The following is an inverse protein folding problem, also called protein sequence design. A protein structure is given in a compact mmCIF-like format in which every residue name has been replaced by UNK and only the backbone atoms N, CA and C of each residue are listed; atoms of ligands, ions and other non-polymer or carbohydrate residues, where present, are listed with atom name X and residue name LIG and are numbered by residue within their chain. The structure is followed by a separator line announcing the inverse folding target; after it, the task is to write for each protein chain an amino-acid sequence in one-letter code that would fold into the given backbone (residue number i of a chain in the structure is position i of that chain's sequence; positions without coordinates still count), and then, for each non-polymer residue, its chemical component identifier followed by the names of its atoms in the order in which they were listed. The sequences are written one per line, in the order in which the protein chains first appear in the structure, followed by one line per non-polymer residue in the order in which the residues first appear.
data_IF_921553125453
#
_entry.id   IF_921553125453
#
_cell.length_a   1.000
_cell.length_b   1.000
_cell.length_c   1.000
_cell.angle_alpha   90.00
_cell.angle_beta   90.00
_cell.angle_gamma   90.00
#
_symmetry.space_group_name_H-M   'P 1'
#
loop_
_entity.id
_entity.type
_entity.pdbx_description
1 polymer ?
#
# COMPACT_ATOMS: atom_id res chain seq x y z
N UNK A 1 -35.26 8.19 9.04
CA UNK A 1 -33.96 8.05 8.52
C UNK A 1 -33.38 6.75 9.11
N UNK A 2 -32.11 6.08 8.47
CA UNK A 2 -32.11 4.59 8.82
C UNK A 2 -30.45 5.43 8.47
N UNK A 3 -29.21 4.65 9.52
CA UNK A 3 -27.91 4.62 9.92
C UNK A 3 -27.29 3.65 8.70
N UNK A 4 -26.19 4.06 7.84
CA UNK A 4 -25.61 2.72 7.16
C UNK A 4 -24.27 3.27 7.76
N UNK A 5 -23.20 2.22 8.09
CA UNK A 5 -22.18 2.22 7.95
C UNK A 5 -21.63 1.49 6.39
N UNK A 6 -20.60 2.39 5.35
CA UNK A 6 -19.79 2.04 4.51
C UNK A 6 -18.35 2.25 4.36
N UNK A 7 -17.84 1.21 4.17
CA UNK A 7 -16.27 0.97 4.28
C UNK A 7 -15.95 1.64 2.81
N UNK A 8 -15.50 3.08 2.48
CA UNK A 8 -14.95 3.05 1.26
C UNK A 8 -13.59 2.55 1.00
N UNK A 9 -13.24 1.37 0.40
CA UNK A 9 -12.00 1.25 -0.59
C UNK A 9 -12.01 1.71 -1.87
N UNK A 10 -11.34 3.02 -2.21
CA UNK A 10 -11.40 3.34 -3.78
C UNK A 10 -10.58 2.03 -4.56
N UNK A 11 -11.46 1.34 -5.15
CA UNK A 11 -11.43 0.55 -6.92
C UNK A 11 -11.72 1.41 -7.74
N UNK A 12 -10.42 1.28 -8.52
CA UNK A 12 -10.86 1.94 -9.79
C UNK A 12 -11.51 0.93 -10.54
N UNK A 13 -13.00 1.32 -10.83
CA UNK A 13 -13.84 0.51 -11.61
C UNK A 13 -14.01 0.62 -12.80
N UNK A 14 -13.59 -0.76 -13.40
CA UNK A 14 -14.32 -1.06 -14.64
C UNK A 14 -15.63 -1.69 -14.84
N UNK A 15 -16.53 -1.06 -15.47
CA UNK A 15 -18.29 -1.21 -15.31
C UNK A 15 -18.42 -2.49 -15.81
N UNK A 16 -19.51 -3.56 -15.16
CA UNK A 16 -20.30 -4.73 -15.45
C UNK A 16 -21.72 -4.61 -15.25
N UNK A 17 -21.88 -4.59 -16.64
CA UNK A 17 -23.37 -4.99 -16.63
C UNK A 17 -24.03 -6.25 -16.23
N UNK A 18 -25.34 -5.90 -15.68
CA UNK A 18 -26.00 -6.68 -14.55
C UNK A 18 -26.47 -8.19 -15.06
N UNK A 19 -26.52 -9.63 -14.25
CA UNK A 19 -27.21 -9.88 -14.64
C UNK A 19 -28.03 -10.71 -12.82
N UNK A 20 -29.40 -10.24 -12.63
CA UNK A 20 -30.47 -10.34 -11.80
C UNK A 20 -30.28 -12.34 -11.36
N UNK A 21 -30.60 -12.67 -9.84
CA UNK A 21 -31.32 -13.85 -9.82
C UNK A 21 -31.40 -14.09 -8.01
N UNK A 22 -32.57 -13.84 -7.70
CA UNK A 22 -33.21 -13.97 -6.55
C UNK A 22 -33.08 -15.61 -6.04
N UNK A 23 -32.33 -15.49 -5.17
CA UNK A 23 -32.99 -16.84 -3.64
C UNK A 23 -33.11 -16.04 -2.45
N UNK A 24 -34.15 -15.93 -2.05
CA UNK A 24 -34.18 -15.77 -0.40
C UNK A 24 -34.02 -17.25 0.26
N UNK A 25 -33.36 -16.73 1.42
CA UNK A 25 -33.98 -18.03 3.03
C UNK A 25 -33.35 -17.12 3.90
N UNK A 26 -34.11 -17.35 5.03
CA UNK A 26 -34.27 -16.71 6.48
C UNK A 26 -34.53 -17.74 7.44
N UNK A 27 -33.55 -17.82 8.55
CA UNK A 27 -33.59 -17.88 9.47
C UNK A 27 -32.64 -17.38 10.50
N UNK A 28 -33.49 -16.73 11.57
CA UNK A 28 -33.24 -16.60 13.30
C UNK A 28 -32.06 -16.48 13.62
N UNK A 29 -32.27 -15.47 14.74
CA UNK A 29 -31.63 -15.05 15.34
C UNK A 29 -31.12 -15.52 16.82
N UNK A 30 -29.85 -15.57 17.33
CA UNK A 30 -29.84 -15.87 18.58
C UNK A 30 -28.77 -14.48 18.76
N UNK A 31 -29.14 -13.77 19.94
CA UNK A 31 -27.57 -12.50 19.85
C UNK A 31 -26.97 -13.26 20.99
N UNK A 32 -25.77 -12.47 21.01
CA UNK A 32 -24.32 -12.58 22.14
C UNK A 32 -23.67 -10.63 21.80
N UNK A 33 -24.09 -9.67 22.53
CA UNK A 33 -23.62 -8.53 22.68
C UNK A 33 -21.96 -8.34 22.72
N UNK A 34 -21.07 -7.98 21.88
CA UNK A 34 -19.70 -7.92 21.85
C UNK A 34 -19.34 -6.24 21.64
N UNK A 35 -18.89 -5.25 22.28
CA UNK A 35 -18.22 -4.28 22.10
C UNK A 35 -17.67 -4.20 21.28
N UNK A 36 -17.95 -3.40 20.22
CA UNK A 36 -16.72 -3.32 18.99
C UNK A 36 -16.01 -1.67 19.27
N UNK A 37 -14.67 -1.65 19.97
CA UNK A 37 -13.62 -0.63 19.63
C UNK A 37 -13.39 -0.38 18.00
N UNK A 38 -13.16 0.72 17.57
CA UNK A 38 -13.62 1.48 16.02
C UNK A 38 -12.12 1.78 15.45
N UNK A 39 -12.11 0.85 14.15
CA UNK A 39 -11.09 1.90 13.07
C UNK A 39 -12.75 2.45 12.58
N UNK A 40 -12.09 3.49 12.16
CA UNK A 40 -12.87 4.59 11.77
C UNK A 40 -13.83 4.63 10.53
N UNK A 41 -15.17 4.22 11.44
CA UNK A 41 -16.22 4.23 10.22
C UNK A 41 -16.97 5.32 9.78
N UNK A 42 -17.43 5.70 8.46
CA UNK A 42 -17.60 7.10 7.97
C UNK A 42 -19.63 6.68 8.10
N UNK A 43 -20.31 7.14 8.46
CA UNK A 43 -21.40 7.25 8.66
C UNK A 43 -22.05 7.69 7.97
N UNK A 44 -23.62 7.00 7.41
CA UNK A 44 -24.16 8.15 6.13
C UNK A 44 -25.58 7.78 6.54
N UNK A 45 -25.96 8.90 6.26
CA UNK A 45 -27.64 9.37 7.12
C UNK A 45 -28.59 8.59 5.54
N UNK A 46 -29.32 7.95 5.57
CA UNK A 46 -30.63 8.17 4.43
C UNK A 46 -32.13 8.69 5.11
N UNK A 47 -32.52 9.19 3.94
CA UNK A 47 -33.82 9.16 4.10
C UNK A 47 -34.42 9.25 2.33
N UNK A 48 -35.75 7.88 2.60
CA UNK A 48 -36.75 7.73 1.69
C UNK A 48 -35.28 6.87 0.61
N UNK A 49 -34.30 6.35 1.29
CA UNK A 49 -33.07 5.35 0.17
C UNK A 49 -32.32 6.90 -0.38
N UNK A 50 -31.90 7.85 0.27
CA UNK A 50 -31.18 8.82 -0.34
C UNK A 50 -30.85 9.40 0.62
N UNK A 51 -29.19 9.09 0.42
CA UNK A 51 -28.13 9.91 1.32
C UNK A 51 -28.17 11.47 1.50
N UNK A 52 -28.39 11.80 2.91
CA UNK A 52 -28.94 13.08 3.31
C UNK A 52 -27.83 14.04 3.82
N UNK A 53 -26.99 15.17 3.80
CA UNK A 53 -26.21 15.73 4.87
C UNK A 53 -26.18 15.74 5.85
N UNK A 54 -24.91 15.65 7.08
CA UNK A 54 -25.32 16.22 8.15
C UNK A 54 -26.26 16.97 9.11
N UNK A 55 -25.88 17.79 8.05
CA UNK A 55 -26.49 19.55 8.23
C UNK A 55 -27.96 19.18 8.42
N UNK A 56 -28.37 19.06 7.04
CA UNK A 56 -29.90 18.36 6.99
C UNK A 56 -30.40 17.46 7.82
N UNK A 57 -30.07 16.97 8.43
CA UNK A 57 -30.42 15.73 9.88
C UNK A 57 -30.23 16.78 10.56
N UNK A 58 -29.35 17.24 11.15
CA UNK A 58 -29.32 18.16 12.59
C UNK A 58 -30.36 18.94 12.08
N UNK A 59 -30.97 19.83 11.33
CA UNK A 59 -31.93 20.40 11.01
C UNK A 59 -33.06 19.96 11.24
N UNK A 60 -33.16 18.67 10.38
CA UNK A 60 -34.79 18.38 10.53
C UNK A 60 -34.83 17.15 12.21
N UNK A 61 -33.95 16.82 12.99
CA UNK A 61 -34.13 16.29 14.54
C UNK A 61 -34.32 17.71 15.29
N UNK A 62 -34.08 19.14 14.66
CA UNK A 62 -34.38 20.01 15.77
C UNK A 62 -35.27 20.55 15.35
N UNK A 63 -35.98 20.60 14.37
CA UNK A 63 -37.45 21.10 14.29
C UNK A 63 -38.46 19.98 14.16
N UNK A 64 -38.23 18.66 14.51
CA UNK A 64 -39.17 17.64 14.42
C UNK A 64 -39.53 16.89 13.61
N UNK A 65 -39.26 16.97 11.94
CA UNK A 65 -39.21 17.02 10.98
C UNK A 65 -38.89 16.04 10.88
N UNK A 66 -38.01 14.94 11.53
CA UNK A 66 -37.05 13.86 10.80
C UNK A 66 -37.16 12.97 11.99
N UNK A 67 -37.14 11.35 12.45
CA UNK A 67 -36.82 10.60 13.72
C UNK A 67 -36.22 9.39 12.56
N UNK A 68 -35.89 8.85 13.64
CA UNK A 68 -35.01 7.79 13.23
C UNK A 68 -36.06 6.62 13.51
N UNK A 69 -35.97 5.40 12.06
CA UNK A 69 -36.60 4.65 12.12
C UNK A 69 -37.14 3.40 13.34
N UNK A 70 -35.96 3.39 13.84
CA UNK A 70 -35.68 2.42 14.73
C UNK A 70 -35.58 2.52 16.28
N UNK A 71 -35.76 3.27 16.89
CA UNK A 71 -35.09 4.17 18.29
C UNK A 71 -33.73 4.13 18.38
N UNK A 72 -32.98 3.86 17.81
CA UNK A 72 -31.38 4.06 17.73
C UNK A 72 -31.41 5.38 17.64
N UNK A 73 -31.27 6.61 18.74
CA UNK A 73 -30.98 7.84 19.10
C UNK A 73 -29.40 7.87 19.28
N UNK A 74 -28.34 7.91 18.59
CA UNK A 74 -27.07 8.27 18.97
C UNK A 74 -27.06 9.31 19.53
N UNK A 75 -26.40 9.84 20.56
CA UNK A 75 -26.61 10.97 21.14
C UNK A 75 -25.47 11.27 20.75
N UNK A 76 -25.08 12.50 20.41
CA UNK A 76 -24.62 13.61 20.19
C UNK A 76 -23.78 13.91 18.56
N UNK A 77 -24.71 13.17 17.38
CA UNK A 77 -24.87 13.49 16.32
C UNK A 77 -24.78 14.50 15.41
N UNK A 78 -25.30 16.16 16.69
CA UNK A 78 -24.79 16.77 15.90
C UNK A 78 -24.21 18.10 16.88
N UNK A 79 -23.64 17.43 18.09
CA UNK A 79 -22.70 18.13 18.53
C UNK A 79 -21.58 18.85 17.85
N UNK A 80 -20.88 18.34 16.90
CA UNK A 80 -19.98 18.99 15.62
C UNK A 80 -20.29 19.95 15.22
N UNK A 81 -21.30 20.69 14.71
CA UNK A 81 -21.89 21.63 14.09
C UNK A 81 -22.36 22.86 15.14
N UNK A 82 -21.80 22.67 16.49
CA UNK A 82 -21.41 24.22 17.77
C UNK A 82 -20.32 24.30 17.34
N UNK A 83 -19.94 24.89 16.63
CA UNK A 83 -18.76 26.60 16.42
C UNK A 83 -18.90 26.28 14.86
N UNK A 84 -19.84 27.69 14.40
CA UNK A 84 -19.16 28.78 13.52
C UNK A 84 -20.72 29.53 12.99
N UNK A 85 -20.87 30.39 13.42
CA UNK A 85 -21.81 31.48 12.49
C UNK A 85 -21.73 32.23 11.42
N UNK A 86 -22.32 32.59 10.40
CA UNK A 86 -22.78 33.14 9.60
C UNK A 86 -22.18 33.36 8.37
N UNK A 87 -22.65 32.68 6.73
CA UNK A 87 -22.88 33.32 5.59
C UNK A 87 -21.89 33.85 4.74
N UNK A 88 -22.23 33.66 3.10
CA UNK A 88 -23.61 33.25 2.77
C UNK A 88 -23.36 32.63 1.04
N UNK A 89 -24.01 31.50 0.81
CA UNK A 89 -24.38 31.00 -0.83
C UNK A 89 -23.41 31.67 -1.92
N UNK A 90 -23.02 30.99 -2.77
CA UNK A 90 -23.07 30.81 -4.19
C UNK A 90 -23.30 29.25 -4.88
N UNK A 91 -23.97 29.51 -5.67
CA UNK A 91 -24.71 28.25 -6.78
C UNK A 91 -23.06 27.68 -7.18
N UNK A 92 -23.57 25.84 -8.00
CA UNK A 92 -22.78 25.25 -8.57
C UNK A 92 -23.40 25.52 -9.55
N UNK A 93 -22.49 25.97 -10.75
CA UNK A 93 -22.49 25.71 -12.14
C UNK A 93 -21.86 24.49 -12.90
N UNK A 94 -23.25 23.50 -13.67
CA UNK A 94 -23.12 22.36 -14.47
C UNK A 94 -22.39 22.79 -16.17
N UNK A 95 -21.53 21.97 -15.33
CA UNK A 95 -20.39 21.45 -16.67
C UNK A 95 -19.82 19.92 -17.13
N UNK A 96 -19.49 19.24 -18.21
CA UNK A 96 -20.17 17.93 -18.06
C UNK A 96 -18.99 16.83 -18.41
N UNK A 97 -19.05 15.74 -17.85
CA UNK A 97 -18.32 14.83 -17.48
C UNK A 97 -18.12 13.82 -19.17
N UNK A 98 -16.90 14.25 -19.39
CA UNK A 98 -15.98 13.55 -20.60
C UNK A 98 -15.43 12.08 -20.27
N UNK A 99 -16.22 10.94 -20.58
CA UNK A 99 -15.71 9.65 -20.54
C UNK A 99 -14.16 9.75 -21.37
N UNK A 100 -12.98 8.55 -20.17
CA UNK A 100 -11.36 9.00 -21.27
C UNK A 100 -11.96 8.18 -22.14
N UNK A 101 -10.64 8.26 -23.26
CA UNK A 101 -11.01 7.44 -24.93
C UNK A 101 -10.26 6.33 -24.38
N UNK A 102 -10.60 4.54 -25.14
CA UNK A 102 -9.74 3.75 -24.98
C UNK A 102 -9.14 4.14 -26.79
N UNK A 103 -8.02 3.21 -26.30
CA UNK A 103 -7.16 2.84 -27.35
C UNK A 103 -6.98 1.74 -28.03
N UNK A 104 -6.99 1.23 -29.44
CA UNK A 104 -6.84 0.43 -30.17
C UNK A 104 -5.27 0.31 -30.40
N UNK A 105 -4.27 -0.39 -30.23
CA UNK A 105 -2.96 -0.45 -31.38
C UNK A 105 -3.19 -1.19 -32.40
N UNK A 106 -3.25 -0.78 -34.10
CA UNK A 106 -2.55 -1.50 -34.78
C UNK A 106 -1.22 -2.09 -34.98
N UNK A 107 -1.05 -3.18 -34.81
CA UNK A 107 0.57 -3.45 -35.75
C UNK A 107 1.28 -3.40 -36.59
N UNK A 108 2.86 -3.21 -36.40
CA UNK A 108 3.10 -3.06 -37.71
C UNK A 108 4.78 -3.77 -37.14
N UNK A 109 4.90 -4.84 -37.66
CA UNK A 109 6.06 -5.24 -38.20
C UNK A 109 7.22 -4.96 -38.75
N UNK A 110 8.37 -4.43 -38.09
CA UNK A 110 9.82 -4.34 -38.88
C UNK A 110 10.97 -4.86 -37.80
N UNK A 111 11.27 -5.95 -38.41
CA UNK A 111 12.56 -6.72 -38.56
C UNK A 111 14.00 -5.71 -38.31
N UNK A 112 15.04 -6.31 -37.55
CA UNK A 112 16.53 -6.17 -38.17
C UNK A 112 17.05 -7.03 -38.25
N UNK A 113 17.50 -7.49 -38.91
CA UNK A 113 19.03 -8.55 -39.05
C UNK A 113 20.38 -8.00 -38.61
N UNK A 114 21.20 -9.00 -37.98
CA UNK A 114 22.38 -9.39 -38.31
C UNK A 114 23.36 -8.03 -37.46
N UNK A 115 24.25 -8.24 -36.55
CA UNK A 115 25.63 -8.38 -36.68
C UNK A 115 26.51 -8.62 -35.33
N UNK A 116 27.76 -9.84 -35.23
CA UNK A 116 28.53 -10.54 -34.06
C UNK A 116 29.60 -9.54 -34.73
N UNK A 117 30.16 -9.46 -33.46
CA UNK A 117 31.81 -9.13 -33.08
C UNK A 117 32.07 -9.01 -31.47
N UNK A 118 33.08 -9.67 -31.23
CA UNK A 118 33.49 -10.29 -29.87
C UNK A 118 34.88 -8.74 -29.74
N UNK A 119 35.23 -8.47 -28.55
CA UNK A 119 36.76 -8.30 -28.14
C UNK A 119 36.94 -7.98 -27.02
N UNK A 120 37.55 -8.56 -25.97
CA UNK A 120 37.93 -8.66 -24.40
C UNK A 120 38.95 -7.60 -24.36
N UNK A 121 39.29 -7.02 -23.10
CA UNK A 121 40.17 -6.73 -22.25
C UNK A 121 40.28 -6.85 -20.68
N UNK A 122 41.13 -7.38 -20.19
CA UNK A 122 41.66 -7.26 -18.59
C UNK A 122 41.42 -6.29 -17.67
N UNK A 123 40.54 -6.72 -16.75
CA UNK A 123 41.31 -6.56 -15.33
C UNK A 123 42.14 -5.18 -14.80
N UNK A 124 41.56 -4.13 -13.48
CA UNK A 124 42.87 -3.95 -13.03
C UNK A 124 42.30 -3.68 -11.71
N UNK A 125 42.70 -4.39 -10.15
CA UNK A 125 42.23 -4.54 -9.12
C UNK A 125 42.82 -3.75 -8.16
N UNK A 126 42.02 -3.03 -7.21
CA UNK A 126 42.50 -2.29 -6.02
C UNK A 126 43.18 -0.96 -5.78
N UNK A 127 43.03 -0.27 -4.54
CA UNK A 127 42.84 -0.94 -3.59
C UNK A 127 41.56 -0.07 -2.34
N UNK A 128 41.00 -0.95 -1.26
CA UNK A 128 40.46 -0.27 -0.44
C UNK A 128 40.32 0.63 0.75
N UNK A 129 39.81 1.26 0.73
CA UNK A 129 40.07 2.11 2.20
C UNK A 129 38.58 2.07 3.32
N UNK A 130 38.76 2.01 5.02
CA UNK A 130 38.23 1.48 5.77
C UNK A 130 37.10 2.73 5.89
N UNK A 131 36.01 2.20 6.39
CA UNK A 131 35.07 2.41 7.61
C UNK A 131 35.40 3.46 8.79
N UNK A 132 34.01 4.48 8.49
CA UNK A 132 33.34 4.37 9.82
C UNK A 132 32.19 5.58 9.59
N UNK A 133 31.11 5.15 9.81
CA UNK A 133 29.99 5.57 10.30
C UNK A 133 28.49 5.04 9.60
N UNK A 134 27.63 3.60 10.78
CA UNK A 134 26.58 2.75 10.77
C UNK A 134 25.55 3.42 9.56
N UNK A 135 25.19 2.77 9.01
CA UNK A 135 24.08 2.17 7.95
C UNK A 135 23.40 1.80 8.75
N UNK A 136 22.17 2.01 8.90
CA UNK A 136 20.60 0.84 9.25
C UNK A 136 20.35 -0.31 7.98
N UNK A 137 21.18 -0.88 7.57
CA UNK A 137 20.67 -1.43 6.61
C UNK A 137 20.73 -2.79 7.40
N UNK A 138 19.79 -3.24 8.39
CA UNK A 138 19.60 -4.84 8.72
C UNK A 138 20.10 -5.77 7.62
N UNK A 139 21.02 -5.84 7.52
CA UNK A 139 21.82 -6.85 6.45
C UNK A 139 20.73 -8.23 6.57
N UNK A 140 19.94 -8.52 5.80
CA UNK A 140 19.50 -9.90 5.79
C UNK A 140 20.18 -10.90 5.64
N UNK A 141 20.48 -11.73 6.81
CA UNK A 141 21.10 -13.06 6.48
C UNK A 141 20.27 -14.73 5.95
N UNK A 142 21.23 -15.32 4.76
CA UNK A 142 20.72 -15.98 4.37
C UNK A 142 19.19 -16.32 3.47
N UNK A 143 19.59 -14.70 3.14
CA UNK A 143 18.66 -14.65 1.59
C UNK A 143 18.58 -15.89 0.41
N UNK A 144 19.35 -16.34 0.31
CA UNK A 144 19.70 -18.23 -0.29
C UNK A 144 19.46 -19.03 0.51
N UNK A 145 19.37 -19.12 1.30
CA UNK A 145 18.60 -20.60 2.26
C UNK A 145 17.11 -20.81 1.91
N UNK A 146 16.82 -21.75 1.65
CA UNK A 146 15.46 -22.04 2.15
C UNK A 146 14.85 -22.69 3.28
N UNK A 147 13.65 -21.91 3.08
CA UNK A 147 12.84 -21.95 4.36
C UNK A 147 12.82 -23.26 5.15
N UNK A 148 13.19 -23.48 6.32
CA UNK A 148 13.04 -25.02 6.90
C UNK A 148 11.63 -24.94 7.41
N UNK A 149 10.81 -25.36 6.40
CA UNK A 149 9.03 -25.90 6.67
C UNK A 149 8.54 -26.34 7.66
N UNK A 150 7.89 -25.95 8.50
CA UNK A 150 7.60 -26.62 9.89
C UNK A 150 8.76 -27.05 11.11
N UNK A 151 9.50 -26.37 10.73
CA UNK A 151 10.72 -26.65 11.84
C UNK A 151 10.53 -25.53 13.06
N UNK A 152 10.54 -24.56 12.58
CA UNK A 152 10.88 -23.30 13.11
C UNK A 152 9.17 -23.08 14.43
N UNK A 153 9.50 -22.99 15.18
CA UNK A 153 8.59 -22.16 16.46
C UNK A 153 8.04 -20.95 16.27
N UNK A 154 6.88 -20.91 16.37
CA UNK A 154 5.74 -19.14 15.90
C UNK A 154 6.52 -18.30 16.63
N UNK A 155 7.21 -18.44 17.51
CA UNK A 155 7.92 -17.17 18.38
C UNK A 155 9.25 -17.17 17.85
N UNK A 156 9.72 -17.93 16.83
CA UNK A 156 11.26 -17.55 16.29
C UNK A 156 10.67 -16.71 15.26
N UNK A 157 11.42 -15.66 15.37
CA UNK A 157 11.63 -14.67 14.19
C UNK A 157 12.74 -15.08 12.72
N UNK A 158 12.37 -15.44 11.69
CA UNK A 158 13.21 -16.50 10.74
C UNK A 158 14.08 -14.89 9.88
N UNK A 159 15.01 -14.51 10.64
CA UNK A 159 16.26 -13.58 10.19
C UNK A 159 17.30 -14.58 9.58
N UNK A 160 17.49 -16.08 9.74
CA UNK A 160 18.50 -16.41 9.41
C UNK A 160 18.06 -17.25 7.38
N UNK A 161 16.70 -16.34 7.44
CA UNK A 161 16.57 -16.54 5.91
C UNK A 161 16.08 -16.23 5.54
N UNK A 162 16.58 -14.81 5.37
CA UNK A 162 16.36 -13.53 4.79
C UNK A 162 15.23 -12.93 5.22
N UNK A 163 14.23 -12.57 6.19
CA UNK A 163 13.40 -12.25 6.83
C UNK A 163 14.18 -11.03 7.20
N UNK A 164 13.28 -9.41 7.42
CA UNK A 164 14.36 -8.56 8.35
C UNK A 164 13.01 -8.16 9.25
N UNK A 165 13.44 -8.43 10.83
CA UNK A 165 12.95 -7.72 11.75
C UNK A 165 12.96 -6.18 11.96
N UNK A 166 11.58 -6.43 12.22
CA UNK A 166 10.78 -4.90 12.62
C UNK A 166 9.96 -4.89 14.30
N UNK A 167 11.29 -5.09 14.78
CA UNK A 167 11.33 -4.60 16.35
C UNK A 167 10.67 -3.73 16.63
N UNK A 168 10.84 -2.12 16.26
CA UNK A 168 9.75 -0.90 16.26
C UNK A 168 8.17 -1.13 16.35
N UNK A 169 7.72 -1.76 16.00
CA UNK A 169 6.33 -2.53 15.84
C UNK A 169 6.10 -3.51 17.10
N UNK A 170 6.83 -3.77 17.60
CA UNK A 170 6.40 -4.40 18.94
C UNK A 170 5.43 -5.97 18.58
N UNK A 171 5.93 -6.36 17.63
CA UNK A 171 5.01 -7.41 16.77
C UNK A 171 6.25 -8.93 16.89
N UNK A 172 7.40 -9.09 18.01
CA UNK A 172 7.87 -9.94 17.66
C UNK A 172 8.93 -10.09 16.10
N UNK A 173 8.56 -8.54 15.63
CA UNK A 173 9.57 -8.94 14.27
C UNK A 173 9.20 -8.62 13.14
N UNK A 174 7.86 -8.85 12.95
CA UNK A 174 6.67 -9.59 12.07
C UNK A 174 6.62 -7.90 11.65
N UNK A 175 6.67 -7.83 10.33
CA UNK A 175 6.22 -6.55 9.77
C UNK A 175 4.44 -6.17 9.75
N UNK A 176 3.78 -7.02 10.36
CA UNK A 176 2.27 -7.30 10.52
C UNK A 176 1.58 -8.56 10.64
N UNK A 177 0.86 -9.01 11.89
CA UNK A 177 0.06 -10.05 11.75
C UNK A 177 -1.40 -9.96 11.84
N UNK A 178 -2.10 -11.04 10.90
CA UNK A 178 -3.31 -11.23 10.41
C UNK A 178 -3.75 -12.27 11.15
N UNK A 179 -4.78 -12.16 11.87
CA UNK A 179 -5.53 -13.13 12.61
C UNK A 179 -6.87 -13.62 11.58
N UNK A 180 -6.80 -14.83 11.03
CA UNK A 180 -7.43 -15.30 10.24
C UNK A 180 -8.72 -16.09 10.82
N UNK A 181 -10.00 -16.16 10.52
CA UNK A 181 -11.09 -16.92 10.62
C UNK A 181 -11.61 -17.33 9.34
N UNK A 182 -11.81 -18.67 9.23
CA UNK A 182 -12.80 -19.02 7.62
C UNK A 182 -14.33 -19.55 8.16
N UNK A 183 -14.85 -19.03 6.91
CA UNK A 183 -16.06 -19.57 6.63
C UNK A 183 -16.21 -20.43 5.60
N UNK A 184 -16.80 -21.78 5.56
CA UNK A 184 -16.42 -22.70 4.47
C UNK A 184 -14.95 -22.84 4.39
N UNK A 185 -14.67 -22.20 2.85
CA UNK A 185 -13.24 -22.07 2.40
C UNK A 185 -12.85 -20.84 1.87
N UNK A 186 -13.30 -19.79 2.42
CA UNK A 186 -13.41 -18.12 2.19
C UNK A 186 -12.70 -17.61 3.46
N UNK A 187 -11.76 -16.68 4.01
CA UNK A 187 -11.63 -15.91 5.02
C UNK A 187 -12.58 -14.88 4.90
N UNK A 188 -13.27 -15.28 6.40
CA UNK A 188 -14.50 -14.15 6.14
C UNK A 188 -14.25 -12.81 7.38
N UNK A 189 -13.47 -13.37 7.98
CA UNK A 189 -12.55 -11.94 8.99
C UNK A 189 -11.13 -12.33 9.00
N UNK A 190 -10.75 -11.13 8.94
CA UNK A 190 -9.42 -10.62 9.26
C UNK A 190 -9.24 -9.63 10.54
N UNK A 191 -8.30 -9.94 11.50
CA UNK A 191 -8.25 -9.20 12.23
C UNK A 191 -6.84 -9.43 12.50
N UNK A 192 -6.10 -7.47 12.47
CA UNK A 192 -5.16 -6.98 12.73
C UNK A 192 -4.11 -7.14 13.96
N UNK A 193 -3.11 -8.00 14.23
CA UNK A 193 -2.52 -7.84 15.41
C UNK A 193 -2.19 -6.34 15.94
N UNK A 194 -1.87 -5.82 16.93
CA UNK A 194 -1.56 -4.30 17.53
C UNK A 194 -0.18 -4.90 18.38
N UNK A 195 0.51 -3.79 18.64
CA UNK A 195 1.30 -3.99 19.59
C UNK A 195 1.21 -4.51 20.44
N UNK A 196 2.00 -5.94 20.87
CA UNK A 196 2.21 -6.50 22.19
C UNK A 196 1.63 -8.12 21.84
N UNK A 197 0.61 -7.85 20.12
CA UNK A 197 0.48 -9.25 20.51
C UNK A 197 1.51 -9.96 19.14
N UNK A 198 1.27 -11.33 19.03
CA UNK A 198 2.27 -12.04 18.53
C UNK A 198 1.47 -13.04 17.97
N UNK A 199 3.04 -14.11 16.84
CA UNK A 199 2.37 -14.99 16.19
C UNK A 199 1.76 -16.15 16.54
N UNK A 200 0.55 -16.39 16.54
CA UNK A 200 0.24 -17.54 16.89
C UNK A 200 -0.52 -18.88 16.37
N UNK A 201 -0.99 -19.86 16.85
CA UNK A 201 -1.82 -20.58 15.91
C UNK A 201 -2.64 -20.01 15.00
N UNK A 202 -2.88 -20.28 14.14
CA UNK A 202 -3.74 -19.46 13.07
C UNK A 202 -3.69 -18.44 12.54
N UNK A 203 -2.49 -18.15 12.71
CA UNK A 203 -2.02 -16.76 12.30
C UNK A 203 -1.15 -16.58 11.16
N UNK A 204 -1.17 -15.57 10.03
CA UNK A 204 -0.68 -14.90 9.03
C UNK A 204 0.32 -14.42 9.06
N UNK A 205 1.64 -14.28 9.31
CA UNK A 205 2.70 -13.53 9.89
C UNK A 205 3.38 -12.76 8.83
N UNK A 206 3.60 -12.08 8.62
CA UNK A 206 3.58 -10.99 7.64
C UNK A 206 5.67 -10.78 7.69
N UNK A 207 5.97 -10.91 7.27
CA UNK A 207 7.69 -10.16 7.25
C UNK A 207 8.44 -9.76 6.22
N UNK A 208 9.38 -8.57 6.55
CA UNK A 208 10.10 -7.51 5.43
C UNK A 208 11.25 -8.40 5.03
N UNK A 209 11.91 -7.80 3.41
CA UNK A 209 12.75 -8.51 2.80
C UNK A 209 13.43 -7.40 3.00
N UNK A 210 14.64 -7.28 2.54
CA UNK A 210 15.31 -6.41 2.44
C UNK A 210 15.38 -5.23 0.99
N UNK A 211 16.30 -4.34 1.01
CA UNK A 211 15.87 -3.21 -0.15
C UNK A 211 15.93 -3.97 -1.58
N UNK A 212 14.73 -3.85 -2.61
CA UNK A 212 14.94 -4.64 -3.80
C UNK A 212 14.63 -5.88 -3.85
N UNK A 213 13.98 -6.53 -2.87
CA UNK A 213 13.56 -7.96 -2.29
C UNK A 213 12.33 -7.70 -2.28
N UNK A 214 11.28 -8.59 -2.44
CA UNK A 214 10.04 -8.99 -1.69
C UNK A 214 9.47 -10.42 -1.03
N UNK A 215 8.59 -10.16 -0.15
CA UNK A 215 8.13 -11.59 0.12
C UNK A 215 7.67 -12.34 -0.52
N UNK A 216 7.79 -13.51 -0.84
CA UNK A 216 7.37 -15.01 -1.50
C UNK A 216 5.97 -15.11 -1.11
N UNK A 217 5.48 -15.06 0.40
CA UNK A 217 4.87 -16.01 1.04
C UNK A 217 3.50 -15.29 1.31
N UNK A 218 2.29 -15.71 0.74
CA UNK A 218 0.69 -15.75 0.73
C UNK A 218 0.13 -16.67 0.62
N UNK A 219 -1.23 -16.92 1.30
CA UNK A 219 -1.80 -17.87 1.14
C UNK A 219 -2.98 -17.82 -0.21
N UNK A 220 -2.94 -18.91 -0.90
CA UNK A 220 -4.08 -18.52 -2.06
C UNK A 220 -5.81 -18.25 -1.91
N UNK A 221 -5.98 -18.37 -0.79
CA UNK A 221 -7.38 -17.79 -0.39
C UNK A 221 -6.82 -16.42 0.39
N UNK A 222 -7.43 -15.63 -0.15
CA UNK A 222 -7.78 -14.23 0.49
C UNK A 222 -8.73 -13.47 0.74
N UNK A 223 -9.14 -12.36 1.77
CA UNK A 223 -10.07 -11.79 2.08
C UNK A 223 -11.32 -11.88 1.21
N UNK A 224 -12.63 -12.30 1.68
CA UNK A 224 -13.50 -12.46 0.86
C UNK A 224 -14.21 -11.28 0.65
N UNK A 225 -13.97 -10.33 1.20
CA UNK A 225 -14.22 -8.66 0.86
C UNK A 225 -12.98 -8.01 -0.09
N UNK A 226 -12.28 -8.89 -0.33
CA UNK A 226 -11.00 -8.37 -0.96
C UNK A 226 -9.66 -7.70 -0.63
N UNK A 227 -9.72 -8.12 0.82
CA UNK A 227 -8.30 -7.93 1.46
C UNK A 227 -7.28 -9.00 1.12
N UNK A 228 -6.45 -8.24 1.28
CA UNK A 228 -4.55 -9.26 0.96
C UNK A 228 -4.36 -9.77 2.10
N UNK A 229 -4.02 -11.36 1.97
CA UNK A 229 -3.67 -11.96 3.39
C UNK A 229 -2.27 -12.95 2.47
N UNK A 230 -1.47 -12.09 3.60
CA UNK A 230 0.11 -12.46 3.22
C UNK A 230 0.85 -12.95 4.47
N UNK A 231 2.13 -13.49 4.07
CA UNK A 231 3.06 -13.91 5.27
C UNK A 231 3.04 -15.57 5.10
N UNK A 232 4.16 -15.97 5.62
CA UNK A 232 3.87 -17.47 6.33
C UNK A 232 2.78 -17.51 7.51
N UNK A 233 2.30 -19.16 7.40
CA UNK A 233 1.17 -19.51 8.91
C UNK A 233 1.80 -19.95 9.71
N UNK A 234 1.31 -19.67 10.93
CA UNK A 234 1.69 -20.28 12.11
C UNK A 234 0.52 -21.22 12.52
N UNK A 235 1.02 -22.55 12.60
CA UNK A 235 -0.01 -23.79 12.70
C UNK A 235 0.51 -24.65 13.73
N UNK A 236 0.10 -24.99 14.26
CA UNK A 236 0.42 -25.87 15.55
C UNK A 236 1.48 -25.84 15.93
N UNK A 237 1.85 -24.16 16.31
CA UNK A 237 3.16 -24.01 16.80
C UNK A 237 4.18 -24.05 16.05
N UNK A 238 4.41 -24.60 14.89
CA UNK A 238 5.30 -24.27 13.64
C UNK A 238 5.13 -23.52 13.22
N UNK A 239 5.97 -22.87 12.33
CA UNK A 239 5.53 -21.46 10.65
C UNK A 239 5.66 -22.49 9.20
N UNK A 240 4.86 -22.58 8.74
CA UNK A 240 5.01 -23.05 7.41
C UNK A 240 4.57 -22.15 6.49
N UNK A 241 5.30 -22.27 5.11
CA UNK A 241 5.34 -21.90 3.55
C UNK A 241 3.33 -21.59 3.37
N UNK A 242 3.48 -20.91 2.91
CA UNK A 242 1.79 -20.57 2.29
C UNK A 242 1.61 -20.41 0.93
N UNK A 243 2.74 -20.36 -0.17
CA UNK A 243 3.33 -20.62 -1.01
C UNK A 243 4.64 -20.68 -1.76
N UNK A 244 4.62 -21.86 -1.60
CA UNK A 244 6.14 -22.67 -1.80
C UNK A 244 5.79 -23.62 -3.31
N UNK A 245 4.73 -23.18 -3.98
CA UNK A 245 4.71 -22.83 -5.69
C UNK A 245 5.81 -22.17 -6.33
N UNK A 246 5.88 -20.49 -5.84
CA UNK A 246 6.50 -19.40 -6.37
C UNK A 246 7.86 -19.64 -5.84
N UNK A 247 8.31 -19.65 -3.95
CA UNK A 247 9.73 -20.39 -3.93
C UNK A 247 9.48 -20.91 -2.69
N UNK A 248 10.47 -21.42 -2.23
CA UNK A 248 11.52 -21.98 -0.76
C UNK A 248 11.95 -21.06 0.06
N UNK A 249 12.30 -19.77 -0.15
CA UNK A 249 12.71 -18.71 -0.17
C UNK A 249 11.53 -17.56 0.31
N UNK A 250 11.76 -16.85 1.74
CA UNK A 250 11.37 -16.26 2.44
C UNK A 250 11.09 -15.01 1.26
N UNK A 251 12.39 -14.15 0.86
CA UNK A 251 12.61 -13.18 0.35
C UNK A 251 12.91 -13.78 -1.26
N UNK A 252 11.94 -12.87 -2.54
CA UNK A 252 12.77 -13.02 -3.54
C UNK A 252 12.96 -11.45 -4.19
N UNK A 253 13.68 -11.80 -5.10
CA UNK A 253 13.74 -10.39 -5.58
C UNK A 253 12.78 -9.39 -6.77
N UNK A 254 13.05 -8.71 -6.66
CA UNK A 254 11.83 -7.54 -7.79
C UNK A 254 12.86 -7.73 -9.24
N UNK A 255 12.25 -7.08 -10.45
CA UNK A 255 13.11 -7.38 -11.43
C UNK A 255 14.35 -6.06 -10.98
N UNK A 256 13.86 -5.42 -10.51
CA UNK A 256 15.23 -4.52 -10.89
C UNK A 256 15.47 -3.60 -11.68
N UNK A 257 16.55 -2.66 -11.50
CA UNK A 257 16.45 -1.64 -12.32
C UNK A 257 15.76 -0.28 -11.88
N UNK A 258 15.45 -0.27 -10.35
CA UNK A 258 14.60 1.31 -10.47
C UNK A 258 15.29 1.24 -8.75
N UNK A 259 15.66 2.81 -8.05
CA UNK A 259 16.22 3.21 -6.95
C UNK A 259 15.97 4.34 -6.48
N UNK A 260 15.96 4.86 -5.29
CA UNK A 260 15.59 5.87 -5.08
C UNK A 260 17.00 6.85 -4.37
N UNK A 261 17.28 7.94 -4.47
CA UNK A 261 18.53 8.86 -4.41
C UNK A 261 17.96 9.78 -3.10
N UNK A 262 18.70 9.88 -1.92
CA UNK A 262 18.25 10.98 -1.23
C UNK A 262 19.16 12.09 -1.34
N UNK A 263 19.07 13.33 -1.84
CA UNK A 263 20.09 14.47 -1.43
C UNK A 263 19.17 15.75 -1.31
N UNK A 264 18.96 15.30 0.07
CA UNK A 264 18.04 16.66 0.59
C UNK A 264 18.52 17.31 2.06
N UNK A 265 19.70 16.66 2.42
CA UNK A 265 20.83 16.78 4.12
C UNK A 265 20.32 15.97 4.79
N UNK A 266 19.59 15.49 4.99
CA UNK A 266 18.69 14.96 6.24
C UNK A 266 17.70 13.36 5.81
N UNK A 267 17.86 12.40 6.75
CA UNK A 267 17.00 11.28 6.55
C UNK A 267 15.94 11.06 6.14
N UNK A 268 15.66 10.16 5.11
CA UNK A 268 14.30 10.30 4.48
C UNK A 268 13.70 8.62 4.82
N UNK A 269 12.20 8.69 5.37
CA UNK A 269 11.76 7.15 5.35
C UNK A 269 10.74 6.86 4.17
N UNK A 270 11.40 5.87 3.41
CA UNK A 270 10.46 5.52 2.26
C UNK A 270 9.70 4.07 2.52
N UNK A 271 8.43 4.09 2.64
CA UNK A 271 7.78 2.88 3.41
C UNK A 271 7.09 2.22 2.30
N UNK A 272 7.21 1.26 2.15
CA UNK A 272 6.30 0.19 1.19
C UNK A 272 5.02 -0.44 2.06
N UNK A 273 4.64 -0.63 1.49
CA UNK A 273 3.01 -1.15 1.37
C UNK A 273 3.51 -3.01 2.08
N UNK A 274 3.06 -3.49 3.00
CA UNK A 274 2.94 -4.81 3.36
C UNK A 274 2.06 -5.56 2.49
N UNK A 275 2.27 -5.81 1.16
CA UNK A 275 1.27 -6.30 0.43
C UNK A 275 2.08 -7.68 -0.71
N UNK A 276 1.46 -8.92 -0.46
CA UNK A 276 -0.10 -8.71 0.05
C UNK A 276 0.57 -8.97 1.56
N UNK A 277 -0.60 -8.75 2.53
CA UNK A 277 -0.70 -8.84 4.21
C UNK A 277 -1.26 -7.64 4.60
N UNK A 278 -0.94 -7.12 5.88
CA UNK A 278 -1.70 -6.25 5.94
C UNK A 278 -2.17 -4.79 5.54
N UNK A 279 -1.49 -4.81 4.42
CA UNK A 279 -1.84 -3.31 3.49
C UNK A 279 -1.09 -2.16 4.32
N UNK A 280 -0.34 -2.58 5.36
CA UNK A 280 0.25 -1.01 6.15
C UNK A 280 1.73 -1.21 5.48
N UNK A 281 2.12 0.29 5.57
CA UNK A 281 3.52 0.65 4.85
C UNK A 281 4.30 0.21 5.91
N UNK A 282 4.64 -0.98 6.44
CA UNK A 282 5.69 -1.15 7.34
C UNK A 282 6.61 -1.63 6.92
N UNK A 283 7.34 -1.70 5.65
CA UNK A 283 8.33 -2.09 4.80
C UNK A 283 9.38 -0.93 4.59
N UNK A 284 10.14 -0.83 5.94
CA UNK A 284 10.97 0.46 5.79
C UNK A 284 12.30 0.18 4.61
N UNK A 285 12.52 1.32 4.04
CA UNK A 285 13.85 1.72 3.41
C UNK A 285 14.10 3.21 3.79
N UNK A 286 14.82 3.28 4.87
CA UNK A 286 15.96 4.16 5.57
C UNK A 286 16.95 4.83 4.20
N UNK A 287 16.99 6.16 4.07
CA UNK A 287 17.53 7.10 3.20
C UNK A 287 18.52 7.64 4.09
N UNK A 288 20.05 8.42 4.15
CA UNK A 288 20.64 8.69 4.81
C UNK A 288 20.65 9.82 3.48
N UNK A 289 21.87 10.90 4.19
CA UNK A 289 22.43 11.93 3.23
C UNK A 289 23.19 11.16 1.93
N UNK A 290 22.86 11.89 0.82
CA UNK A 290 23.45 11.50 -0.34
C UNK A 290 23.35 9.79 -0.81
N UNK A 291 22.27 8.84 -0.04
CA UNK A 291 22.24 7.74 -0.11
C UNK A 291 21.56 6.93 -1.30
N UNK A 292 21.75 5.88 -2.03
CA UNK A 292 20.90 5.72 -3.27
C UNK A 292 20.84 4.00 -2.53
N UNK A 293 19.21 3.55 -2.58
CA UNK A 293 19.27 1.92 -2.47
C UNK A 293 18.24 1.59 -3.63
N UNK A 294 18.06 0.18 -3.82
CA UNK A 294 17.29 0.10 -4.50
C UNK A 294 15.76 -0.14 -4.27
N UNK A 295 14.77 0.44 -5.14
CA UNK A 295 13.63 -0.09 -4.91
C UNK A 295 13.26 -1.69 -5.26
N UNK A 296 12.46 -2.57 -4.67
CA UNK A 296 11.55 -3.91 -5.42
C UNK A 296 10.26 -3.12 -6.18
N UNK A 297 10.79 -3.79 -7.32
CA UNK A 297 9.69 -3.09 -8.67
C UNK A 297 9.39 -4.58 -8.73
N UNK A 298 7.46 -5.12 -8.70
CA UNK A 298 7.00 -6.15 -8.67
C UNK A 298 6.61 -6.90 -10.22
N UNK A 299 7.06 -7.53 -10.59
CA UNK A 299 6.75 -8.60 -12.01
C UNK A 299 4.95 -8.23 -11.44
N UNK A 300 4.30 -7.70 -12.52
CA UNK A 300 2.52 -7.92 -12.84
C UNK A 300 2.32 -9.30 -13.23
N UNK A 301 3.19 -10.19 -14.06
CA UNK A 301 2.84 -11.65 -15.01
C UNK A 301 3.31 -12.39 -13.62
N UNK A 302 4.11 -12.32 -12.96
CA UNK A 302 4.53 -13.44 -12.27
C UNK A 302 4.54 -13.42 -10.69
N UNK A 303 4.38 -12.64 -10.10
CA UNK A 303 4.36 -11.90 -8.87
C UNK A 303 2.43 -11.91 -8.38
N UNK A 304 2.20 -11.38 -6.83
CA UNK A 304 0.87 -11.40 -6.36
C UNK A 304 -0.18 -10.93 -7.45
N UNK A 305 -1.28 -11.33 -7.85
CA UNK A 305 -2.64 -10.68 -8.75
C UNK A 305 -3.51 -10.60 -7.36
N UNK A 306 -3.99 -9.26 -7.41
CA UNK A 306 -5.09 -8.96 -6.27
C UNK A 306 -6.46 -9.18 -7.41
N UNK A 307 -7.19 -10.18 -6.85
CA UNK A 307 -8.57 -10.79 -7.71
C UNK A 307 -8.49 -10.57 -9.16
N UNK A 308 -7.29 -11.32 -9.38
CA UNK A 308 -6.60 -11.90 -11.19
C UNK A 308 -6.24 -10.62 -11.63
N UNK A 309 -6.27 -9.49 -11.00
CA UNK A 309 -5.12 -8.07 -11.64
C UNK A 309 -3.87 -7.95 -11.46
N UNK A 310 -2.94 -7.52 -12.24
CA UNK A 310 -1.79 -6.95 -11.82
C UNK A 310 -1.63 -6.27 -10.45
N UNK A 311 -0.77 -6.51 -9.67
CA UNK A 311 -0.62 -5.34 -8.58
C UNK A 311 1.01 -4.78 -9.00
N UNK A 312 1.06 -3.22 -8.32
CA UNK A 312 2.57 -2.59 -7.88
C UNK A 312 2.62 -2.37 -6.82
N UNK A 313 3.93 -2.15 -6.71
CA UNK A 313 4.69 -1.72 -5.35
C UNK A 313 4.16 0.01 -5.31
N UNK A 314 3.67 0.12 -3.91
CA UNK A 314 3.41 1.44 -4.00
C UNK A 314 4.36 1.93 -2.18
N UNK A 315 4.80 3.12 -2.18
CA UNK A 315 6.14 3.74 -1.04
C UNK A 315 5.40 4.59 -1.04
N UNK A 316 5.42 5.28 0.57
CA UNK A 316 5.12 6.32 0.87
C UNK A 316 6.12 7.05 1.25
N UNK A 317 6.33 8.00 0.91
CA UNK A 317 7.41 8.90 0.91
C UNK A 317 6.98 10.00 2.32
N UNK A 318 7.59 9.78 3.33
CA UNK A 318 7.75 10.87 4.64
C UNK A 318 8.75 12.34 4.57
N UNK A 319 8.19 12.91 5.42
CA UNK A 319 8.96 14.71 5.33
C UNK A 319 10.06 14.09 5.77
N UNK A 320 11.29 14.99 5.30
CA UNK A 320 12.22 14.76 6.01
C UNK A 320 13.15 14.52 7.55
N UNK A 321 13.73 14.41 7.65
CA UNK A 321 14.16 14.10 9.23
C UNK A 321 13.77 13.13 9.64
N UNK A 322 12.58 12.36 9.38
CA UNK A 322 11.64 11.53 10.31
C UNK A 322 12.29 9.76 9.36
N UNK A 323 12.73 9.16 10.77
CA UNK A 323 13.38 7.65 10.25
C UNK A 323 12.45 6.79 10.35
N UNK A 324 12.67 5.83 9.57
CA UNK A 324 12.29 4.79 9.55
C UNK A 324 11.34 3.92 10.62
N UNK A 325 11.82 4.37 11.77
CA UNK A 325 10.71 3.53 12.94
C UNK A 325 10.06 4.47 13.16
N UNK A 326 10.27 5.95 13.10
CA UNK A 326 8.74 6.34 13.45
C UNK A 326 8.03 6.64 12.14
N UNK A 327 8.31 6.56 10.66
CA UNK A 327 7.77 6.57 9.31
C UNK A 327 6.97 5.38 9.05
N UNK A 328 7.45 4.13 9.52
CA UNK A 328 6.74 2.95 8.98
C UNK A 328 6.28 2.15 9.46
N UNK A 329 4.72 3.03 9.85
CA UNK A 329 4.07 2.64 10.61
C UNK A 329 2.39 3.62 10.46
N UNK A 330 1.73 2.82 11.11
CA UNK A 330 0.24 3.60 10.77
C UNK A 330 0.26 4.98 11.93
N UNK A 331 0.08 5.99 11.53
CA UNK A 331 0.12 7.49 11.85
C UNK A 331 -1.43 7.19 12.54
N UNK A 332 -1.58 8.36 13.63
CA UNK A 332 -3.42 8.87 14.06
C UNK A 332 -3.14 10.21 13.36
N UNK A 333 -2.77 10.56 12.36
CA UNK A 333 -3.05 12.17 11.43
C UNK A 333 -2.98 13.10 12.03
N UNK A 334 -2.26 13.21 13.34
CA UNK A 334 -1.70 14.13 13.74
C UNK A 334 -0.20 15.16 13.41
N UNK A 335 0.23 13.89 12.31
CA UNK A 335 1.69 13.83 11.36
C UNK A 335 1.40 13.48 10.22
N UNK A 336 2.21 14.28 9.21
CA UNK A 336 1.90 13.35 7.82
C UNK A 336 3.28 12.25 7.49
N UNK A 337 2.76 11.44 8.52
CA UNK A 337 4.29 10.33 8.44
C UNK A 337 3.26 8.96 7.66
N UNK A 338 3.51 7.84 8.05
CA UNK A 338 3.23 6.57 7.52
C UNK A 338 2.04 6.73 6.24
N UNK A 339 0.80 6.05 6.52
CA UNK A 339 -0.17 6.23 5.70
C UNK A 339 -0.72 7.58 5.70
N UNK A 340 -0.30 8.84 6.09
CA UNK A 340 -0.27 9.76 5.98
C UNK A 340 0.82 10.63 5.67
N UNK A 341 1.50 9.77 5.02
CA UNK A 341 2.80 10.69 4.23
C UNK A 341 2.25 11.52 2.96
N UNK A 342 2.72 12.54 2.53
CA UNK A 342 2.34 13.77 1.72
C UNK A 342 2.11 12.85 0.07
N UNK A 343 3.37 11.76 -0.03
CA UNK A 343 3.62 11.39 -1.38
C UNK A 343 3.63 9.87 -1.45
N UNK A 344 2.72 9.33 -2.65
CA UNK A 344 3.61 8.06 -2.92
C UNK A 344 4.02 7.79 -4.66
N UNK A 345 5.21 6.69 -4.42
CA UNK A 345 6.14 6.14 -5.53
C UNK A 345 5.16 4.86 -5.64
N UNK A 346 4.78 5.13 -7.07
CA UNK A 346 4.08 3.68 -7.48
C UNK A 346 5.25 3.04 -8.58
N UNK A 347 5.43 1.59 -8.32
CA UNK A 347 6.88 0.94 -9.02
C UNK A 347 6.18 -0.44 -9.48
N UNK A 348 6.02 -0.33 -10.90
CA UNK A 348 5.68 -2.01 -11.35
C UNK A 348 6.01 -2.64 -12.89
N UNK A 349 6.24 -3.67 -12.86
CA UNK A 349 6.31 -3.95 -14.58
C UNK A 349 5.30 -4.94 -14.60
N UNK A 350 4.66 -4.40 -15.90
CA UNK A 350 3.53 -5.05 -16.51
C UNK A 350 3.60 -4.34 -18.19
N UNK A 351 4.12 -5.30 -19.12
CA UNK A 351 4.38 -5.13 -20.51
C UNK A 351 5.40 -3.62 -20.76
N UNK A 352 5.80 -3.41 -19.51
CA UNK A 352 6.76 -2.45 -19.19
C UNK A 352 7.01 -1.82 -18.18
N UNK A 353 7.82 -1.08 -17.43
CA UNK A 353 8.22 -0.70 -16.25
C UNK A 353 7.73 0.86 -15.82
N UNK A 354 6.57 0.88 -15.10
CA UNK A 354 5.52 2.42 -14.74
C UNK A 354 6.17 2.46 -13.45
N UNK A 355 7.15 3.82 -13.74
CA UNK A 355 7.42 4.80 -12.17
C UNK A 355 6.53 5.59 -11.90
N UNK A 356 5.63 6.22 -10.82
CA UNK A 356 4.77 7.05 -10.97
C UNK A 356 5.06 8.49 -9.41
N UNK A 357 4.94 9.15 -9.04
CA UNK A 357 4.68 10.11 -8.18
C UNK A 357 3.44 10.83 -8.29
N UNK A 358 2.71 10.58 -7.19
CA UNK A 358 1.19 11.06 -7.02
C UNK A 358 1.29 11.16 -5.32
N UNK A 359 0.27 12.29 -5.71
CA UNK A 359 -0.34 12.87 -3.74
C UNK A 359 -1.08 11.62 -3.06
N UNK A 360 -0.79 11.60 -2.08
CA UNK A 360 -1.81 10.17 -1.16
C UNK A 360 -3.24 10.51 -0.85
N UNK A 361 -3.78 10.73 -2.26
CA UNK A 361 -5.18 11.53 -1.84
C UNK A 361 -6.55 9.93 -2.37
N UNK A 362 -7.73 10.16 -1.47
CA UNK A 362 -7.89 11.29 -0.30
C UNK A 362 -7.25 11.01 0.76
N UNK A 363 -6.50 10.77 1.41
CA UNK A 363 -6.08 10.28 2.84
C UNK A 363 -5.41 11.91 2.91
N UNK A 364 -4.42 12.40 2.84
CA UNK A 364 -3.63 13.20 3.02
C UNK A 364 -3.76 14.91 2.14
N UNK A 365 -4.12 15.53 2.19
CA UNK A 365 -3.78 17.03 1.36
C UNK A 365 -2.99 17.93 1.64
N UNK A 366 -1.81 17.24 2.73
CA UNK A 366 -0.59 18.12 2.92
C UNK A 366 0.19 17.73 1.77
N UNK A 367 1.79 18.56 1.99
CA UNK A 367 2.76 18.50 0.64
C UNK A 367 3.92 18.23 1.42
N UNK A 368 4.65 17.43 0.43
CA UNK A 368 5.93 17.03 1.10
C UNK A 368 6.82 18.20 1.30
N UNK A 369 7.89 18.40 1.41
CA UNK A 369 8.80 19.32 1.86
C UNK A 369 10.14 19.64 1.88
N UNK A 370 10.23 18.92 0.03
CA UNK A 370 11.29 18.32 -0.81
C UNK A 370 10.52 17.97 -2.03
N UNK A 371 11.66 17.92 -3.36
CA UNK A 371 11.14 17.94 -4.79
C UNK A 371 11.67 16.11 -5.03
N UNK A 372 11.00 15.71 -5.74
CA UNK A 372 10.95 14.80 -5.94
C UNK A 372 11.14 14.65 -7.76
N UNK A 373 12.13 14.07 -8.23
CA UNK A 373 11.76 13.66 -9.69
C UNK A 373 12.32 12.15 -10.50
N UNK A 374 11.97 11.73 -11.09
CA UNK A 374 12.21 10.50 -11.89
C UNK A 374 13.73 11.36 -13.11
N UNK A 375 14.76 10.29 -12.89
CA UNK A 375 15.46 10.30 -13.76
C UNK A 375 15.84 8.88 -14.08
N UNK A 376 16.21 8.78 -15.72
CA UNK A 376 16.50 7.56 -16.60
C UNK A 376 17.05 7.65 -17.41
N UNK A 377 18.15 6.61 -18.32
CA UNK A 377 18.42 6.86 -19.69
C UNK A 377 17.47 7.36 -20.76
N UNK A 378 16.48 6.36 -20.82
CA UNK A 378 15.46 6.81 -21.59
C UNK A 378 14.01 6.39 -20.61
N UNK A 379 13.72 7.40 -20.72
CA UNK A 379 11.97 7.70 -20.35
C UNK A 379 11.28 7.99 -21.50
N UNK A 380 9.92 7.62 -21.10
CA UNK A 380 8.89 7.66 -22.35
C UNK A 380 8.02 9.80 -21.92
N UNK A 381 8.78 9.98 -20.87
CA UNK A 381 8.73 11.30 -20.56
C UNK A 381 9.27 11.97 -19.47
N UNK A 382 9.03 13.12 -18.94
CA UNK A 382 9.17 13.81 -17.56
C UNK A 382 8.49 13.59 -16.33
N UNK A 383 8.49 13.51 -14.99
CA UNK A 383 7.87 13.19 -14.32
C UNK A 383 8.86 13.99 -12.86
N UNK A 384 8.42 15.13 -12.06
CA UNK A 384 8.20 15.78 -10.91
C UNK A 384 7.21 16.21 -10.19
N UNK A 385 7.94 16.28 -9.18
CA UNK A 385 6.81 16.79 -7.95
C UNK A 385 7.87 18.00 -7.67
N UNK A 386 7.28 19.31 -7.39
CA UNK A 386 8.27 20.51 -7.25
C UNK A 386 7.18 21.60 -6.33
N UNK A 387 7.20 21.55 -5.39
CA UNK A 387 6.89 22.68 -4.45
C UNK A 387 4.97 22.63 -4.76
N UNK A 388 4.69 21.47 -4.10
CA UNK A 388 3.03 21.04 -4.07
C UNK A 388 2.45 20.73 -5.12
N UNK A 389 3.75 20.82 -6.32
CA UNK A 389 2.69 20.77 -8.15
C UNK A 389 3.38 19.57 -8.96
N UNK A 390 2.89 18.45 -9.07
CA UNK A 390 3.32 17.64 -10.09
C UNK A 390 3.34 18.18 -11.94
N UNK A 391 4.68 17.78 -12.02
CA UNK A 391 4.35 18.32 -13.91
C UNK A 391 4.98 17.10 -14.45
N UNK A 392 4.78 17.03 -16.06
CA UNK A 392 5.23 15.93 -17.57
C UNK A 392 5.09 16.61 -18.05
N UNK A 393 5.27 16.08 -19.76
CA UNK A 393 4.97 16.30 -20.33
C UNK A 393 3.91 16.98 -21.08
N UNK A 394 2.84 16.55 -20.67
CA UNK A 394 1.17 17.40 -20.78
C UNK A 394 1.13 18.52 -19.82
N UNK A 395 2.27 18.78 -18.51
CA UNK A 395 2.11 19.91 -18.15
C UNK A 395 1.69 20.01 -16.80
N UNK A 396 1.15 21.01 -15.96
CA UNK A 396 1.24 20.63 -14.54
C UNK A 396 -0.02 20.36 -14.11
N UNK A 397 -0.12 19.10 -13.13
CA UNK A 397 -0.76 18.76 -12.63
C UNK A 397 -1.24 18.68 -10.94
N UNK A 398 -2.16 18.33 -9.93
CA UNK A 398 -2.24 18.34 -8.62
C UNK A 398 -2.36 17.34 -7.77
N UNK A 399 -2.03 16.01 -9.21
CA UNK A 399 -2.89 14.66 -8.37
C UNK A 399 -1.19 13.28 -8.69
N UNK A 400 -0.90 13.80 -9.88
CA UNK A 400 1.05 12.94 -10.00
C UNK A 400 0.82 13.49 -11.06
N UNK A 401 2.05 12.46 -11.57
CA UNK A 401 2.59 12.21 -12.64
C UNK A 401 3.04 10.68 -13.26
N UNK A 402 3.15 10.41 -14.23
CA UNK A 402 4.00 8.94 -14.45
C UNK A 402 4.61 8.86 -15.62
N UNK A 403 5.67 8.01 -15.53
CA UNK A 403 6.81 7.31 -17.27
C UNK A 403 6.41 6.19 -17.06
N UNK A 404 7.19 5.72 -18.29
CA UNK A 404 7.67 4.33 -18.88
C UNK A 404 9.10 4.23 -18.57
N UNK A 405 9.82 3.54 -18.04
CA UNK A 405 11.68 3.25 -18.32
C UNK A 405 11.41 1.96 -19.63
N UNK A 406 11.56 2.79 -21.03
CA UNK A 406 12.01 2.39 -22.12
C UNK A 406 12.98 1.18 -21.94
N UNK A 407 14.13 2.05 -21.52
CA UNK A 407 15.43 0.67 -21.20
C UNK A 407 16.44 1.43 -20.10
N UNK A 408 17.37 0.22 -19.36
CA UNK A 408 18.55 1.20 -18.49
C UNK A 408 17.53 0.91 -16.69
N UNK A 409 18.13 1.85 -16.40
CA UNK A 409 18.03 1.82 -14.67
C UNK A 409 16.99 3.41 -14.64
N UNK A 410 16.35 3.41 -13.63
CA UNK A 410 15.22 4.51 -13.53
C UNK A 410 15.81 5.07 -11.98
N UNK A 411 15.48 5.74 -11.03
CA UNK A 411 15.52 6.65 -10.14
C UNK A 411 14.67 7.49 -9.91
N UNK A 412 14.01 7.80 -8.84
CA UNK A 412 13.51 8.72 -8.14
C UNK A 412 14.33 9.33 -7.01
N UNK A 413 15.14 10.46 -7.72
CA UNK A 413 15.75 11.77 -6.56
C UNK A 413 14.97 12.68 -6.30
N UNK A 414 15.25 12.73 -4.63
CA UNK A 414 15.32 14.00 -3.52
C UNK A 414 16.03 15.04 -3.65
N UNK A 415 15.74 16.15 -3.65
CA UNK A 415 16.33 16.96 -4.49
C UNK A 415 15.89 18.72 -3.59
#
# INVERSE_FOLDING_TARGET
MRLNTVALTLATAGSLVTAQHHHQHRHHQHKRETVVESGATVVQYELDGKAIPLQEVCAGLADGSLKFANNDHPTGVCDNLSSSSAAPTSTPEVTPTLAPAQFIELSSVVTPASSTSASSSSTVQTPAASSSSASSSSTATGLDADFPDGELDCSTFPSDYGAVALDYLGLGGWSGIQYVSFADKVISEIVTAVTGDACTSGAMCSYACPAGYQKSQWPSTQGSTGQSVGGIECRNGKLYLTNSALSKKLCIPGVGGVHVQNNVGETVAVCRTDYPGTESETIPLGLGDNELQPLTCPDGETYYKWQGKTTSAQYYVNPKGISPEKGCQWGDGSEPIGNWAPINLGVGQNNGKWLSIFQNSPTTTEKLDFNIKIKGDNLSGSCKYENGVFYSETGSSSSGCTVEVMSGDATFVFY
#
